data_IF_779837754967
#
_entry.id   IF_779837754967
#
_cell.length_a   1.000
_cell.length_b   1.000
_cell.length_c   1.000
_cell.angle_alpha   90.00
_cell.angle_beta   90.00
_cell.angle_gamma   90.00
#
_symmetry.space_group_name_H-M   'P 1'
#
loop_
_entity.id
_entity.type
_entity.pdbx_description
1 polymer ?
#
# COMPACT_ATOMS: atom_id res chain seq x y z
N UNK A 1 15.18 -22.21 -12.68
CA UNK A 1 14.36 -22.05 -11.41
C UNK A 1 14.29 -20.77 -11.40
N UNK A 2 13.45 -19.74 -11.97
CA UNK A 2 13.19 -18.52 -11.61
C UNK A 2 12.27 -18.30 -10.29
N UNK A 3 13.33 -17.91 -9.33
CA UNK A 3 12.72 -17.17 -8.19
C UNK A 3 12.04 -16.45 -8.09
N UNK A 4 10.49 -16.73 -8.26
CA UNK A 4 10.00 -15.64 -8.33
C UNK A 4 10.15 -14.50 -7.09
N UNK A 5 11.49 -14.20 -6.57
CA UNK A 5 11.47 -13.41 -5.37
C UNK A 5 10.31 -11.97 -5.37
N UNK A 6 10.09 -11.38 -4.73
CA UNK A 6 9.51 -10.04 -4.85
C UNK A 6 10.73 -9.32 -4.31
N UNK A 7 11.34 -8.67 -4.55
CA UNK A 7 12.04 -7.32 -3.94
C UNK A 7 12.09 -6.25 -4.23
N UNK A 8 12.46 -5.39 -3.15
CA UNK A 8 12.58 -3.39 -3.22
C UNK A 8 12.61 -3.03 -4.09
N UNK A 9 12.17 -2.04 -5.08
CA UNK A 9 13.36 -1.38 -5.95
C UNK A 9 13.97 -0.74 -5.58
N UNK A 10 14.33 -0.25 -4.46
CA UNK A 10 14.97 0.88 -3.75
C UNK A 10 15.94 0.37 -3.07
N UNK A 11 15.69 -0.64 -1.91
CA UNK A 11 16.59 -1.33 -1.10
C UNK A 11 17.45 -2.51 -1.57
N UNK A 12 16.65 -2.96 -1.96
CA UNK A 12 16.46 -4.65 -2.64
C UNK A 12 16.46 -5.73 -1.49
N UNK A 13 15.43 -5.22 -0.46
CA UNK A 13 15.65 -5.66 0.50
C UNK A 13 14.26 -6.57 0.24
N UNK A 14 14.21 -8.70 0.28
CA UNK A 14 13.59 -9.24 0.08
C UNK A 14 11.69 -8.62 0.57
N UNK A 15 10.76 -9.11 0.06
CA UNK A 15 9.48 -9.24 0.51
C UNK A 15 8.80 -10.37 0.35
N UNK A 16 8.51 -11.12 1.28
CA UNK A 16 8.20 -12.42 1.64
C UNK A 16 7.57 -12.71 2.37
N UNK A 17 7.19 -11.84 3.25
CA UNK A 17 5.73 -11.99 4.68
C UNK A 17 5.04 -10.85 4.55
N UNK A 18 4.33 -11.18 4.98
CA UNK A 18 3.18 -9.57 5.26
C UNK A 18 3.92 -8.68 6.17
N UNK A 19 4.77 -8.89 7.02
CA UNK A 19 5.24 -8.06 7.84
C UNK A 19 6.47 -7.23 7.00
N UNK A 20 7.14 -7.38 5.81
CA UNK A 20 7.75 -6.89 5.28
C UNK A 20 7.31 -5.49 4.73
N UNK A 21 5.83 -5.42 4.68
CA UNK A 21 5.39 -4.30 4.13
C UNK A 21 4.30 -3.70 5.11
N UNK A 22 4.21 -1.93 4.99
CA UNK A 22 3.41 -1.43 5.93
C UNK A 22 2.21 -1.09 4.95
N UNK A 23 1.39 -1.25 5.14
CA UNK A 23 -0.43 -0.46 5.01
C UNK A 23 -0.71 0.74 5.74
N UNK A 24 -0.39 2.26 5.57
CA UNK A 24 -0.97 2.82 5.71
C UNK A 24 -2.60 3.32 5.28
N UNK A 25 -3.64 3.04 6.40
CA UNK A 25 -4.92 3.94 5.87
C UNK A 25 -4.72 5.51 5.83
N UNK A 26 -4.95 5.86 4.75
CA UNK A 26 -5.29 7.14 4.74
C UNK A 26 -6.96 7.52 4.64
N UNK A 27 -7.56 8.14 6.16
CA UNK A 27 -8.90 8.56 6.11
C UNK A 27 -9.07 9.31 5.20
N UNK A 28 -10.32 9.08 4.50
CA UNK A 28 -10.85 10.18 3.42
C UNK A 28 -12.12 10.98 3.99
N UNK A 29 -12.05 10.82 5.18
CA UNK A 29 -13.49 11.24 5.31
C UNK A 29 -13.62 12.93 5.65
N UNK A 30 -14.72 13.59 4.66
CA UNK A 30 -14.49 14.96 4.75
C UNK A 30 -13.85 15.40 3.40
N UNK A 31 -13.02 14.49 2.34
CA UNK A 31 -12.32 14.75 1.33
C UNK A 31 -13.37 15.05 0.42
N UNK A 32 -13.68 16.16 -0.13
CA UNK A 32 -14.47 16.57 -0.96
C UNK A 32 -14.03 15.65 -2.79
N UNK A 33 -13.01 15.04 -2.82
CA UNK A 33 -12.15 15.05 -3.74
C UNK A 33 -12.51 13.39 -4.47
N UNK A 34 -12.93 12.94 -3.33
CA UNK A 34 -13.82 11.32 -4.09
C UNK A 34 -15.32 11.15 -3.50
N UNK A 35 -16.27 12.46 -4.67
CA UNK A 35 -17.36 12.37 -4.52
C UNK A 35 -18.04 11.03 -4.63
N UNK A 36 -17.92 10.04 -4.40
CA UNK A 36 -18.32 8.69 -4.85
C UNK A 36 -19.44 8.05 -4.30
N UNK A 37 -19.99 9.36 -3.59
CA UNK A 37 -21.58 8.55 -2.53
C UNK A 37 -21.28 7.57 -1.97
N UNK A 38 -19.94 7.09 -1.77
CA UNK A 38 -19.54 6.33 -0.85
C UNK A 38 -18.39 6.07 0.40
N UNK A 39 -18.48 5.26 1.69
CA UNK A 39 -17.26 5.64 2.41
C UNK A 39 -16.21 5.10 1.62
N UNK A 40 -14.86 6.01 1.31
CA UNK A 40 -13.81 5.47 0.76
C UNK A 40 -12.84 5.11 1.51
N UNK A 41 -12.06 4.53 1.04
CA UNK A 41 -10.61 4.24 1.92
C UNK A 41 -9.80 4.07 1.39
N UNK A 42 -8.01 4.59 1.46
CA UNK A 42 -7.24 4.44 0.49
C UNK A 42 -6.09 3.85 1.38
N UNK A 43 -5.45 3.24 1.01
CA UNK A 43 -4.46 2.67 1.30
C UNK A 43 -2.84 2.33 0.41
N UNK A 44 -1.94 3.02 1.68
CA UNK A 44 -0.50 2.85 0.38
C UNK A 44 0.15 1.87 1.62
N UNK A 45 0.92 1.09 0.40
CA UNK A 45 1.70 0.08 0.95
C UNK A 45 3.25 0.50 0.56
N UNK A 46 3.93 0.58 2.05
CA UNK A 46 5.69 0.85 2.11
C UNK A 46 6.14 -0.43 2.33
N UNK A 47 7.53 0.18 2.29
CA UNK A 47 8.75 -1.21 2.30
C UNK A 47 8.99 -0.97 3.90
N UNK A 48 9.10 -2.12 4.72
CA UNK A 48 9.08 -2.04 5.90
C UNK A 48 10.97 -2.05 6.48
N UNK A 49 11.57 -2.13 5.03
CA UNK A 49 13.25 -1.93 5.49
C UNK A 49 13.50 -0.25 5.46
N UNK A 50 12.91 0.57 4.28
CA UNK A 50 13.12 1.61 3.57
C UNK A 50 12.17 2.63 3.50
N UNK A 51 10.97 1.99 3.86
CA UNK A 51 9.84 3.04 3.86
C UNK A 51 9.45 4.26 2.51
N UNK A 52 9.91 2.84 1.52
CA UNK A 52 9.49 3.56 0.02
C UNK A 52 8.26 2.74 -0.30
N UNK A 53 7.42 4.19 -0.72
CA UNK A 53 6.11 3.68 -1.35
C UNK A 53 6.72 2.73 -2.31
N UNK A 54 5.83 1.20 -2.38
CA UNK A 54 5.88 0.32 -2.83
C UNK A 54 4.44 0.63 -3.96
N UNK A 55 3.18 0.69 -3.81
CA UNK A 55 2.19 1.20 -4.51
C UNK A 55 1.12 1.56 -3.49
N UNK A 56 -0.34 1.56 -3.84
CA UNK A 56 -1.58 1.84 -3.13
C UNK A 56 -2.86 1.62 -3.92
N UNK A 57 -3.85 1.27 -3.33
CA UNK A 57 -5.12 1.06 -4.23
C UNK A 57 -6.24 1.96 -3.02
N UNK A 58 -7.46 2.13 -3.98
CA UNK A 58 -8.79 2.51 -2.89
C UNK A 58 -10.11 1.37 -3.12
N UNK A 59 -10.18 1.27 -2.08
CA UNK A 59 -11.16 0.84 -1.42
C UNK A 59 -12.56 1.55 -1.24
N UNK A 60 -13.79 0.41 -1.57
CA UNK A 60 -14.93 1.44 -0.93
C UNK A 60 -15.47 0.72 -0.50
N UNK A 61 -15.89 1.50 0.87
CA UNK A 61 -16.19 0.35 1.98
C UNK A 61 -17.63 0.08 1.92
N UNK A 62 -17.93 -1.06 1.52
CA UNK A 62 -19.27 -1.57 1.70
C UNK A 62 -19.92 -2.17 2.70
#
# INVERSE_FOLDING_TARGET
MHSNETTCPSCEASITADNDVEFIEIDTEGTEMFSLGAPTKMYVIACGNCEVILGGGVGIAS
#
